data_IF_378713767829
#
_entry.id   IF_378713767829
#
_cell.length_a   1.000
_cell.length_b   1.000
_cell.length_c   1.000
_cell.angle_alpha   90.00
_cell.angle_beta   90.00
_cell.angle_gamma   90.00
#
_symmetry.space_group_name_H-M   'P 1'
#
loop_
_entity.id
_entity.type
_entity.pdbx_description
1 polymer ?
#
# COMPACT_ATOMS: atom_id res chain seq x y z
N UNK A 1 -24.18 46.29 -41.17
CA UNK A 1 -22.57 45.79 -41.85
C UNK A 1 -21.30 45.90 -40.23
N UNK A 2 -20.62 44.25 -40.11
CA UNK A 2 -19.53 44.28 -39.22
C UNK A 2 -19.98 44.35 -37.70
N UNK A 3 -19.58 43.08 -36.70
CA UNK A 3 -18.91 42.04 -36.43
C UNK A 3 -18.90 41.62 -35.82
N UNK A 4 -19.84 40.69 -35.08
CA UNK A 4 -20.20 40.07 -33.43
C UNK A 4 -18.82 39.07 -33.88
N UNK A 5 -17.51 39.66 -33.04
CA UNK A 5 -16.80 38.46 -32.68
C UNK A 5 -16.62 37.69 -30.90
N UNK A 6 -17.91 37.09 -31.10
CA UNK A 6 -17.72 36.09 -29.89
C UNK A 6 -16.22 35.09 -29.76
N UNK A 7 -15.60 35.57 -29.32
CA UNK A 7 -14.32 34.46 -29.04
C UNK A 7 -14.86 33.40 -28.27
N UNK A 8 -15.64 32.47 -28.89
CA UNK A 8 -15.35 31.06 -27.98
C UNK A 8 -13.84 30.73 -27.30
N UNK A 9 -13.95 30.65 -26.16
CA UNK A 9 -12.60 30.40 -25.22
C UNK A 9 -14.15 28.49 -25.11
N UNK A 10 -13.56 27.88 -26.09
CA UNK A 10 -13.82 26.25 -26.16
C UNK A 10 -12.92 25.91 -24.52
N UNK A 11 -14.05 25.33 -23.73
CA UNK A 11 -14.60 24.28 -22.60
C UNK A 11 -13.63 23.27 -23.05
N UNK A 12 -11.94 23.48 -22.63
CA UNK A 12 -11.28 21.97 -22.47
C UNK A 12 -11.57 21.72 -21.24
N UNK A 13 -12.38 20.78 -21.22
CA UNK A 13 -12.78 20.18 -19.44
C UNK A 13 -11.46 18.94 -19.44
N UNK A 14 -10.36 19.55 -18.77
CA UNK A 14 -9.40 19.54 -18.13
C UNK A 14 -9.94 18.08 -17.54
N UNK A 15 -10.08 17.15 -18.13
CA UNK A 15 -10.26 15.62 -17.30
C UNK A 15 -8.91 15.26 -16.88
N UNK A 16 -8.08 15.86 -16.39
CA UNK A 16 -6.77 15.18 -15.78
C UNK A 16 -7.81 14.17 -14.81
N UNK A 17 -7.81 12.81 -15.23
CA UNK A 17 -7.94 12.11 -14.33
C UNK A 17 -6.65 12.13 -12.87
N UNK A 18 -6.69 12.35 -12.36
CA UNK A 18 -5.56 12.25 -11.20
C UNK A 18 -5.29 10.74 -11.19
N UNK A 19 -4.57 9.83 -11.85
CA UNK A 19 -4.11 9.11 -11.47
C UNK A 19 -3.82 8.57 -9.91
N UNK A 20 -4.21 7.48 -9.24
CA UNK A 20 -4.34 6.91 -8.05
C UNK A 20 -2.85 6.91 -7.59
N UNK A 21 -2.67 7.66 -6.71
CA UNK A 21 -1.39 7.23 -6.32
C UNK A 21 -0.59 5.51 -6.04
N UNK A 22 0.54 5.28 -6.59
CA UNK A 22 0.74 4.16 -6.13
C UNK A 22 1.30 3.37 -4.96
N UNK A 23 1.15 2.22 -4.17
CA UNK A 23 1.44 1.72 -3.00
C UNK A 23 2.72 2.36 -2.61
N UNK A 24 3.76 2.60 -3.41
CA UNK A 24 4.80 2.74 -2.68
C UNK A 24 5.28 4.26 -2.25
N UNK A 25 4.26 5.40 -3.41
CA UNK A 25 4.17 6.54 -2.82
C UNK A 25 3.21 6.83 -1.34
N UNK A 26 2.17 5.77 -1.52
CA UNK A 26 1.80 5.99 0.07
C UNK A 26 2.20 5.81 1.63
N UNK A 27 3.53 4.59 0.58
CA UNK A 27 4.47 3.81 2.27
C UNK A 27 5.07 4.80 2.21
N UNK A 28 5.65 6.33 1.20
CA UNK A 28 6.67 6.89 1.42
C UNK A 28 5.89 7.72 2.72
N UNK A 29 4.48 8.70 2.52
CA UNK A 29 3.67 9.22 3.34
C UNK A 29 3.50 8.82 4.76
N UNK A 30 3.83 7.18 4.86
CA UNK A 30 3.36 6.82 6.61
C UNK A 30 4.96 6.55 7.04
N UNK A 31 5.65 6.31 5.86
CA UNK A 31 7.20 6.32 6.49
C UNK A 31 7.65 7.29 6.79
N UNK A 32 7.44 8.26 6.25
CA UNK A 32 7.25 10.25 6.85
C UNK A 32 6.68 10.79 7.61
N UNK A 33 5.48 9.90 8.28
CA UNK A 33 4.62 10.08 9.48
C UNK A 33 5.25 9.66 10.69
N UNK A 34 5.71 8.00 10.16
CA UNK A 34 6.74 7.36 11.43
C UNK A 34 7.57 8.70 11.92
N UNK A 35 9.13 8.50 10.90
CA UNK A 35 9.30 9.47 11.18
C UNK A 35 9.25 10.69 11.70
N UNK A 36 8.30 11.18 11.34
CA UNK A 36 8.06 12.80 12.08
C UNK A 36 7.62 12.36 13.65
N UNK A 37 6.74 11.20 13.80
CA UNK A 37 6.41 11.18 15.28
C UNK A 37 7.24 10.50 16.03
N UNK A 38 8.14 9.91 15.18
CA UNK A 38 9.38 9.67 16.26
C UNK A 38 10.67 10.47 16.34
N UNK A 39 10.89 11.42 15.60
CA UNK A 39 11.78 12.69 15.50
C UNK A 39 11.19 13.84 16.50
N UNK A 40 10.12 13.46 16.75
CA UNK A 40 8.77 14.24 17.90
C UNK A 40 9.70 13.73 19.02
N UNK A 41 9.81 12.96 19.27
CA UNK A 41 10.00 12.12 20.54
C UNK A 41 11.84 12.18 21.00
N UNK A 42 12.34 12.59 19.79
CA UNK A 42 13.63 12.64 19.78
C UNK A 42 14.33 13.95 19.92
N UNK A 43 13.66 14.75 19.68
CA UNK A 43 13.49 16.60 19.80
C UNK A 43 14.49 16.76 21.45
N UNK A 44 15.15 16.03 22.51
CA UNK A 44 16.00 16.62 23.55
C UNK A 44 16.67 16.03 23.22
N UNK A 45 17.40 15.38 22.46
CA UNK A 45 18.59 14.81 22.01
C UNK A 45 18.74 15.35 20.59
N UNK A 46 20.37 15.98 20.78
CA UNK A 46 21.01 17.21 19.53
C UNK A 46 21.49 15.62 18.17
N UNK A 47 22.08 14.68 18.89
CA UNK A 47 22.54 13.59 18.33
C UNK A 47 22.20 12.05 18.48
N UNK A 48 21.56 11.72 17.55
CA UNK A 48 21.56 10.13 17.81
C UNK A 48 22.68 9.02 17.05
N UNK A 49 22.31 7.96 16.80
CA UNK A 49 22.47 6.81 16.56
C UNK A 49 21.40 5.93 15.86
N UNK A 50 21.32 5.58 14.89
CA UNK A 50 20.30 4.56 14.26
C UNK A 50 20.62 3.52 13.42
N UNK A 51 19.60 2.69 13.78
CA UNK A 51 19.41 1.32 13.50
C UNK A 51 18.24 1.01 12.98
N UNK A 52 18.06 0.51 11.85
CA UNK A 52 16.52 -0.35 11.45
C UNK A 52 17.04 -1.93 11.19
N UNK A 53 16.50 -2.63 11.62
CA UNK A 53 16.24 -4.03 11.65
C UNK A 53 16.09 -4.16 10.29
N UNK A 54 17.05 -5.37 9.74
CA UNK A 54 16.34 -6.08 8.25
C UNK A 54 15.51 -5.97 7.54
N UNK A 55 14.94 -5.70 6.94
CA UNK A 55 13.00 -5.73 6.31
C UNK A 55 13.39 -5.40 5.31
N UNK A 56 12.46 -5.73 4.20
CA UNK A 56 12.05 -5.59 3.07
C UNK A 56 12.04 -3.84 2.57
N UNK A 57 11.21 -2.93 3.69
CA UNK A 57 10.85 -1.60 3.53
C UNK A 57 11.70 -0.66 4.67
N UNK A 58 13.21 -1.33 4.80
CA UNK A 58 14.05 -0.94 5.37
C UNK A 58 14.64 0.48 4.82
N UNK A 59 14.86 0.59 3.52
CA UNK A 59 14.71 1.82 3.27
C UNK A 59 14.45 2.94 2.68
N UNK A 60 13.23 2.37 3.00
CA UNK A 60 12.48 3.62 3.19
C UNK A 60 11.89 4.29 4.60
N UNK A 61 11.91 3.77 5.88
CA UNK A 61 12.05 4.22 6.65
C UNK A 61 13.82 4.60 7.05
N UNK A 62 14.69 4.47 6.76
CA UNK A 62 15.68 5.09 6.84
C UNK A 62 15.63 6.43 6.31
N UNK A 63 15.50 6.41 5.01
CA UNK A 63 15.19 7.52 4.17
C UNK A 63 14.39 8.97 4.87
N UNK A 64 13.33 8.18 5.31
CA UNK A 64 12.56 9.18 5.94
C UNK A 64 12.88 10.02 7.47
N UNK A 65 13.12 8.64 8.50
CA UNK A 65 14.07 9.04 9.54
C UNK A 65 15.19 10.23 9.27
N UNK A 66 16.05 10.33 8.33
CA UNK A 66 16.95 10.78 7.89
C UNK A 66 16.42 12.24 7.51
N UNK A 67 15.92 12.32 6.82
CA UNK A 67 15.06 13.45 6.06
C UNK A 67 14.45 14.40 7.54
N UNK A 68 13.64 13.28 7.99
CA UNK A 68 12.84 14.07 9.05
C UNK A 68 13.74 14.93 10.49
N UNK A 69 15.16 13.90 10.61
CA UNK A 69 16.26 14.04 11.58
C UNK A 69 16.61 15.63 11.32
N UNK A 70 16.63 15.39 9.97
CA UNK A 70 17.10 16.86 9.60
C UNK A 70 16.69 17.76 9.08
N UNK A 71 15.56 17.79 9.41
CA UNK A 71 14.19 18.82 9.25
C UNK A 71 14.04 19.34 10.81
N UNK A 72 14.52 18.51 11.55
CA UNK A 72 14.58 18.58 12.91
C UNK A 72 15.38 19.00 13.73
N UNK A 73 16.60 19.13 12.89
CA UNK A 73 18.15 19.67 13.65
C UNK A 73 18.65 18.59 14.21
N UNK A 74 18.67 17.43 14.37
CA UNK A 74 19.02 16.06 15.25
C UNK A 74 20.26 15.62 14.52
N UNK A 75 21.21 15.26 14.84
CA UNK A 75 22.23 15.01 13.56
C UNK A 75 22.45 13.56 14.01
N UNK A 76 22.56 12.85 13.11
CA UNK A 76 22.67 11.53 13.13
C UNK A 76 24.01 10.51 12.51
N UNK A 77 24.76 10.10 13.83
CA UNK A 77 25.70 9.47 13.72
C UNK A 77 25.80 8.28 13.65
N UNK A 78 27.15 7.58 13.02
CA UNK A 78 27.22 6.11 12.93
C UNK A 78 28.02 5.94 14.40
N UNK A 79 28.04 6.18 15.19
CA UNK A 79 29.06 5.87 16.30
C UNK A 79 28.03 5.50 17.51
N UNK A 80 28.83 4.37 18.21
CA UNK A 80 28.11 3.94 19.31
C UNK A 80 28.18 4.54 20.73
N UNK A 81 28.77 5.56 20.03
CA UNK A 81 29.03 6.76 21.71
C UNK A 81 27.69 7.41 21.72
N UNK A 82 26.83 7.62 21.17
CA UNK A 82 25.60 8.07 21.01
C UNK A 82 24.04 7.82 21.43
N UNK A 83 23.37 7.93 21.87
CA UNK A 83 21.88 7.43 22.27
C UNK A 83 21.63 7.00 20.82
N UNK A 84 21.49 5.72 21.02
CA UNK A 84 21.28 4.43 19.80
C UNK A 84 19.64 4.31 19.58
N UNK A 85 19.22 4.49 18.42
CA UNK A 85 18.01 4.27 18.49
C UNK A 85 17.74 2.85 17.67
N UNK A 86 16.94 1.43 17.70
CA UNK A 86 16.99 0.32 17.13
C UNK A 86 15.58 0.58 16.66
N UNK A 87 15.12 0.67 15.40
CA UNK A 87 13.64 0.57 14.78
C UNK A 87 13.55 -1.07 14.03
N UNK A 88 12.21 -1.83 14.54
CA UNK A 88 11.89 -2.73 14.08
C UNK A 88 10.78 -2.51 13.21
N UNK A 89 10.32 -2.83 11.95
CA UNK A 89 9.41 -3.42 11.58
C UNK A 89 8.27 -4.27 11.37
N UNK A 90 7.54 -4.21 11.68
CA UNK A 90 6.53 -5.35 12.49
C UNK A 90 5.51 -5.96 11.17
N UNK A 91 4.59 -4.50 10.70
CA UNK A 91 3.54 -5.23 9.86
C UNK A 91 3.59 -4.14 9.02
N UNK A 92 4.26 -4.02 7.49
CA UNK A 92 4.44 -3.96 6.43
C UNK A 92 3.81 -3.84 5.21
N UNK A 93 2.93 -3.75 4.91
CA UNK A 93 2.07 -5.03 3.68
C UNK A 93 0.61 -3.84 3.57
N UNK A 94 0.40 -4.72 1.85
CA UNK A 94 -0.89 -4.11 0.83
C UNK A 94 -1.62 -5.31 1.45
N UNK A 95 -2.95 -4.68 1.10
CA UNK A 95 -4.11 -5.70 1.32
C UNK A 95 -5.03 -5.34 0.36
N UNK A 96 -5.66 -6.34 -0.26
CA UNK A 96 -6.81 -5.72 -1.38
C UNK A 96 -8.19 -6.59 -0.74
N UNK A 97 -9.63 -5.21 -0.59
CA UNK A 97 -10.83 -6.63 -0.19
C UNK A 97 -11.75 -6.02 -1.64
N UNK A 98 -12.44 -6.82 -2.51
CA UNK A 98 -13.64 -6.82 -2.76
C UNK A 98 -14.73 -6.01 -2.68
N UNK A 99 -15.14 -5.04 -3.31
CA UNK A 99 -16.32 -4.42 -3.35
C UNK A 99 -17.03 -4.52 -4.42
N UNK A 100 -18.36 -3.98 -4.30
CA UNK A 100 -19.55 -4.16 -5.03
C UNK A 100 -18.98 -3.27 -6.48
N UNK A 101 -19.12 -3.59 -7.69
CA UNK A 101 -19.28 -2.49 -8.91
C UNK A 101 -17.95 -2.62 -9.46
N UNK A 102 -17.03 -3.93 -9.51
CA UNK A 102 -15.62 -3.19 -10.16
C UNK A 102 -14.23 -2.28 -9.30
N UNK A 103 -15.07 -2.62 -8.28
CA UNK A 103 -13.91 -1.52 -7.14
C UNK A 103 -13.30 -2.85 -6.14
N UNK A 104 -12.46 -1.97 -5.31
CA UNK A 104 -11.44 -3.10 -4.59
C UNK A 104 -11.33 -1.76 -3.58
N UNK A 105 -11.32 -1.93 -2.25
CA UNK A 105 -10.42 -1.49 -0.83
C UNK A 105 -8.99 -1.77 -1.12
N UNK A 106 -8.31 -0.94 -0.89
CA UNK A 106 -7.01 -1.12 -0.53
C UNK A 106 -6.45 -0.81 0.54
N UNK A 107 -6.14 -1.55 1.21
CA UNK A 107 -5.57 -1.26 2.90
C UNK A 107 -4.26 -0.97 2.57
N UNK A 108 -3.31 -0.32 3.42
CA UNK A 108 -1.82 -0.21 3.64
C UNK A 108 -1.80 -0.44 5.02
N UNK A 109 -0.85 -1.41 5.39
CA UNK A 109 -0.37 -1.38 7.04
C UNK A 109 0.78 -1.12 6.96
N UNK A 110 1.13 -0.23 8.40
CA UNK A 110 2.74 -0.05 8.51
C UNK A 110 2.73 0.03 10.50
N UNK A 111 3.25 -1.01 10.80
CA UNK A 111 3.92 -1.16 12.12
C UNK A 111 5.18 -1.07 12.35
N UNK A 112 5.24 -0.31 13.29
CA UNK A 112 6.99 0.14 13.79
C UNK A 112 7.24 0.16 14.78
N UNK A 113 7.85 -0.69 15.95
CA UNK A 113 8.82 -0.62 16.99
C UNK A 113 9.60 0.25 17.19
N UNK A 114 10.11 1.26 18.28
CA UNK A 114 11.52 1.74 17.94
C UNK A 114 11.88 1.52 19.79
N UNK A 115 13.02 1.38 19.78
CA UNK A 115 13.89 1.42 21.70
C UNK A 115 14.96 2.14 21.42
N UNK A 116 15.12 3.28 22.32
CA UNK A 116 16.18 4.11 22.42
C UNK A 116 17.35 3.27 23.33
N UNK A 117 18.67 2.88 23.04
CA UNK A 117 19.22 2.72 23.99
C UNK A 117 20.13 4.02 24.50
N UNK A 118 19.92 4.41 25.89
CA UNK A 118 20.96 5.31 26.32
C UNK A 118 22.52 5.18 26.21
N UNK A 119 23.86 6.28 26.75
CA UNK A 119 24.74 5.82 26.58
C UNK A 119 25.30 5.18 28.09
N UNK A 120 24.39 5.31 29.14
CA UNK A 120 24.70 4.76 30.58
C UNK A 120 23.74 2.92 30.40
N UNK A 121 23.48 2.93 29.30
CA UNK A 121 22.95 1.44 28.84
C UNK A 121 21.64 1.15 29.06
N UNK A 122 21.09 2.12 30.04
CA UNK A 122 19.47 2.00 29.61
C UNK A 122 18.88 2.11 28.63
N UNK A 123 17.62 1.24 28.80
CA UNK A 123 16.79 1.00 27.46
C UNK A 123 15.40 2.04 27.57
N UNK A 124 14.71 2.66 27.45
CA UNK A 124 13.63 3.41 26.56
C UNK A 124 12.74 2.95 25.56
N UNK A 125 11.84 2.20 25.83
CA UNK A 125 10.82 1.77 24.55
C UNK A 125 9.99 3.40 24.45
N UNK A 126 9.59 3.17 23.18
CA UNK A 126 8.77 4.21 22.43
C UNK A 126 7.70 3.54 22.47
N UNK A 127 6.01 4.17 22.71
CA UNK A 127 5.19 3.89 22.03
C UNK A 127 4.76 2.77 20.59
N UNK A 128 4.43 1.67 20.56
CA UNK A 128 4.14 0.85 19.17
C UNK A 128 3.47 2.04 18.11
N UNK A 129 4.24 2.42 17.25
CA UNK A 129 3.57 3.06 16.07
C UNK A 129 2.85 2.43 15.24
N UNK A 130 1.29 2.32 14.79
CA UNK A 130 0.45 1.54 13.82
C UNK A 130 -0.30 2.28 13.27
N UNK A 131 -0.46 2.58 11.56
CA UNK A 131 -1.09 3.40 10.78
C UNK A 131 -1.57 2.02 10.10
N UNK A 132 -2.97 2.45 9.69
CA UNK A 132 -3.58 1.55 8.30
C UNK A 132 -4.52 2.76 7.82
N UNK A 133 -4.13 2.67 6.40
CA UNK A 133 -4.38 4.02 5.34
C UNK A 133 -5.67 2.98 4.42
N UNK A 134 -6.36 3.27 4.03
CA UNK A 134 -7.97 2.72 3.80
C UNK A 134 -8.00 4.24 2.26
N UNK A 135 -8.07 3.27 0.85
CA UNK A 135 -8.89 4.12 -0.31
C UNK A 135 -10.00 2.94 -0.86
N UNK A 136 -10.75 3.54 -1.89
CA UNK A 136 -11.19 2.59 -2.99
C UNK A 136 -10.44 3.04 -4.40
N UNK A 137 -10.39 1.68 -4.92
CA UNK A 137 -9.51 2.13 -6.49
C UNK A 137 -10.48 0.86 -7.49
N UNK A 138 -10.97 1.33 -8.81
CA UNK A 138 -11.19 0.28 -9.64
C UNK A 138 -10.32 -0.34 -9.75
N UNK A 139 -10.62 -1.69 -9.78
CA UNK A 139 -9.79 -3.17 -10.05
C UNK A 139 -8.66 -2.60 -11.29
N UNK A 140 -9.18 -2.32 -12.50
CA UNK A 140 -8.64 -1.87 -13.98
C UNK A 140 -7.35 -1.59 -13.52
N UNK A 141 -7.24 -0.29 -12.00
CA UNK A 141 -6.30 0.04 -11.97
C UNK A 141 -4.84 -0.82 -10.74
N UNK A 142 -5.43 -1.86 -10.39
CA UNK A 142 -4.54 -2.63 -9.13
C UNK A 142 -2.65 -2.84 -9.86
N UNK A 143 -2.98 -3.40 -11.35
CA UNK A 143 -1.77 -3.17 -11.93
C UNK A 143 -0.82 -2.22 -12.00
N UNK A 144 -1.71 -1.59 -11.91
CA UNK A 144 -0.55 -0.11 -11.76
C UNK A 144 -0.04 0.57 -10.32
N UNK A 145 -0.97 0.50 -9.48
CA UNK A 145 -0.29 1.17 -8.39
C UNK A 145 0.45 0.00 -7.45
N UNK A 146 0.57 -1.63 -8.03
CA UNK A 146 1.49 -1.56 -7.38
C UNK A 146 3.11 -1.67 -7.97
N UNK A 147 3.98 -2.03 -7.27
CA UNK A 147 5.23 -2.27 -7.68
C UNK A 147 5.89 -2.91 -7.38
N UNK A 148 6.47 -3.97 -8.66
CA UNK A 148 6.73 -5.30 -8.84
C UNK A 148 8.02 -5.50 -7.58
N UNK A 149 8.90 -4.54 -7.95
CA UNK A 149 10.21 -4.57 -7.28
C UNK A 149 10.08 -4.49 -5.66
N UNK A 150 9.38 -4.38 -5.17
CA UNK A 150 9.02 -4.34 -3.90
C UNK A 150 8.06 -5.42 -3.53
N UNK A 151 8.37 -6.31 -2.98
CA UNK A 151 7.66 -7.04 -2.29
C UNK A 151 6.48 -6.61 -1.17
N UNK A 152 6.83 -5.74 -0.37
CA UNK A 152 5.49 -5.19 0.72
C UNK A 152 4.35 -4.42 0.26
N UNK A 153 4.79 -4.05 -1.29
CA UNK A 153 3.72 -2.92 -2.47
C UNK A 153 2.67 -3.70 -3.00
N UNK A 154 3.45 -5.27 -2.75
CA UNK A 154 2.08 -6.30 -3.61
C UNK A 154 1.59 -7.05 -2.68
N UNK A 155 0.25 -7.17 -3.46
CA UNK A 155 -0.82 -8.07 -2.69
C UNK A 155 -1.89 -9.42 -3.70
N UNK A 156 -1.85 -9.98 -3.10
CA UNK A 156 -3.45 -11.33 -3.60
C UNK A 156 -4.23 -10.37 -4.35
N UNK A 157 -4.74 -10.43 -5.56
CA UNK A 157 -5.94 -10.01 -6.38
C UNK A 157 -7.11 -10.37 -5.78
N UNK A 158 -7.92 -9.69 -5.15
CA UNK A 158 -9.17 -10.82 -4.63
C UNK A 158 -10.21 -11.20 -6.25
N UNK A 159 -10.38 -12.24 -6.19
CA UNK A 159 -11.00 -13.14 -7.50
C UNK A 159 -12.49 -12.41 -7.69
N UNK A 160 -12.60 -11.85 -8.30
CA UNK A 160 -14.42 -11.53 -8.68
C UNK A 160 -14.94 -12.70 -9.12
N UNK A 161 -15.54 -13.80 -8.74
CA UNK A 161 -16.56 -14.51 -8.68
C UNK A 161 -17.33 -13.89 -9.44
N UNK A 162 -17.65 -13.90 -10.64
CA UNK A 162 -18.75 -13.44 -12.20
C UNK A 162 -19.67 -14.52 -11.75
N UNK A 163 -20.57 -13.69 -11.94
CA UNK A 163 -21.92 -14.72 -12.10
C UNK A 163 -21.96 -15.93 -13.75
N UNK A 164 -21.17 -15.52 -14.26
CA UNK A 164 -21.07 -16.53 -15.15
C UNK A 164 -20.23 -17.51 -14.68
N UNK A 165 -18.73 -17.54 -13.69
CA UNK A 165 -18.36 -18.42 -13.33
C UNK A 165 -19.15 -19.24 -11.81
N UNK A 166 -19.80 -18.66 -11.19
CA UNK A 166 -20.81 -18.72 -10.22
C UNK A 166 -22.17 -19.69 -10.28
N UNK A 167 -22.22 -19.44 -11.70
CA UNK A 167 -23.89 -20.14 -12.18
C UNK A 167 -23.49 -20.57 -13.26
N UNK A 168 -23.90 -19.66 -14.16
CA UNK A 168 -23.75 -20.07 -15.64
C UNK A 168 -22.63 -21.53 -16.16
N UNK A 169 -21.50 -21.23 -16.18
CA UNK A 169 -20.72 -22.21 -15.76
C UNK A 169 -20.93 -23.82 -15.65
N UNK A 170 -21.40 -23.80 -13.96
CA UNK A 170 -21.71 -25.08 -13.69
C UNK A 170 -23.11 -25.96 -14.40
N UNK A 171 -23.93 -24.29 -14.75
CA UNK A 171 -25.22 -25.22 -15.07
C UNK A 171 -25.18 -25.53 -16.86
N UNK A 172 -24.26 -24.96 -17.47
CA UNK A 172 -24.04 -25.84 -18.80
C UNK A 172 -23.52 -26.91 -18.53
N UNK A 173 -22.14 -27.05 -17.77
CA UNK A 173 -21.71 -28.06 -17.59
C UNK A 173 -22.84 -29.15 -17.25
N UNK A 174 -23.65 -29.44 -16.30
CA UNK A 174 -24.93 -30.02 -15.71
C UNK A 174 -25.79 -30.50 -17.52
N UNK A 175 -26.25 -29.08 -17.68
CA UNK A 175 -26.98 -29.52 -19.21
C UNK A 175 -26.41 -30.36 -20.19
N UNK A 176 -25.20 -29.50 -20.45
CA UNK A 176 -24.58 -30.91 -21.61
C UNK A 176 -24.24 -32.18 -21.11
N UNK A 177 -23.91 -32.63 -19.60
CA UNK A 177 -23.60 -33.93 -19.64
C UNK A 177 -24.83 -34.95 -19.42
N UNK A 178 -26.44 -34.08 -18.95
CA UNK A 178 -27.34 -34.28 -19.28
C UNK A 178 -27.72 -35.05 -20.42
N UNK A 179 -27.81 -34.10 -21.61
CA UNK A 179 -27.80 -34.36 -22.98
C UNK A 179 -26.87 -35.47 -23.72
N UNK A 180 -25.54 -35.25 -23.32
CA UNK A 180 -24.85 -36.44 -23.53
C UNK A 180 -25.55 -37.84 -23.00
N UNK A 181 -25.76 -37.97 -21.89
CA UNK A 181 -26.23 -39.26 -21.05
C UNK A 181 -27.83 -39.65 -22.09
N UNK A 182 -28.56 -38.88 -22.14
CA UNK A 182 -29.82 -38.66 -22.65
C UNK A 182 -29.47 -39.70 -23.97
N UNK A 183 -28.66 -38.92 -24.97
CA UNK A 183 -27.95 -39.52 -25.94
C UNK A 183 -27.62 -40.92 -26.22
N UNK A 184 -27.09 -41.28 -25.31
CA UNK A 184 -25.97 -42.67 -24.98
C UNK A 184 -27.50 -43.75 -24.67
N UNK A 185 -28.23 -43.37 -23.89
CA UNK A 185 -29.32 -43.89 -23.83
C UNK A 185 -30.40 -44.12 -24.62
N UNK A 186 -30.92 -43.13 -25.85
CA UNK A 186 -31.28 -42.92 -26.67
C UNK A 186 -31.24 -43.38 -27.89
N UNK A 187 -29.54 -44.01 -28.02
CA UNK A 187 -28.67 -44.42 -28.60
C UNK A 187 -28.66 -45.79 -29.04
N UNK A 188 -28.66 -46.34 -27.65
CA UNK A 188 -28.57 -47.75 -27.10
C UNK A 188 -30.43 -48.30 -27.44
N UNK A 189 -31.70 -47.83 -27.30
CA UNK A 189 -32.18 -48.40 -27.32
C UNK A 189 -33.18 -48.51 -28.53
N UNK A 190 -32.27 -48.88 -29.73
CA UNK A 190 -32.65 -48.92 -31.46
C UNK A 190 -31.64 -50.30 -31.50
#
# INVERSE_FOLDING_TARGET
MNVILAFCCWLVPCMAQLTPASNLERFQVLADSFALDLCGQLQTYRSVSIIVEPHPARWLAEHAIVSQCAIAGIVLLAKDTFPRVHVALLDVGVSYEALSGERVRRLLRWGAVATLRLANGQLVAFPPWQRVESDTLPYSLLGKVDHPGYPFTTAPVPQWHSFWHTIAEPAIALVTGGVIVLLLFALRTR
#
